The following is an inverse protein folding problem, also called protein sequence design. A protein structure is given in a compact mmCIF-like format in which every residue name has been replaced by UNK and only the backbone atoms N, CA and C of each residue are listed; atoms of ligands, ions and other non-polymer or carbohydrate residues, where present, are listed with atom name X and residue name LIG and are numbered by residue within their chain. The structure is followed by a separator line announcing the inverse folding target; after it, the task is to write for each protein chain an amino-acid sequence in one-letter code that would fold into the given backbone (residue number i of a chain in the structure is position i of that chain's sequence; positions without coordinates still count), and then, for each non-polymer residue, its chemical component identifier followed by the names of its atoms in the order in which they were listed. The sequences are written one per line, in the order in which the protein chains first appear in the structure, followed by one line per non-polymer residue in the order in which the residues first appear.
data_IF_697702869961
#
_entry.id   IF_697702869961
#
_cell.length_a   1.000
_cell.length_b   1.000
_cell.length_c   1.000
_cell.angle_alpha   90.00
_cell.angle_beta   90.00
_cell.angle_gamma   90.00
#
_symmetry.space_group_name_H-M   'P 1'
#
loop_
_entity.id
_entity.type
_entity.pdbx_description
1 polymer ?
#
# COMPACT_ATOMS: atom_id res chain seq x y z
N UNK A 1 -14.34 -9.92 9.91
CA UNK A 1 -12.74 -10.01 10.62
C UNK A 1 -12.06 -8.95 9.37
N UNK A 2 -11.27 -8.38 9.68
CA UNK A 2 -10.33 -7.68 8.78
C UNK A 2 -8.81 -8.14 8.80
N UNK A 3 -8.77 -8.02 7.44
CA UNK A 3 -7.20 -8.38 6.72
C UNK A 3 -6.49 -8.55 7.43
N UNK A 4 -5.95 -7.78 8.31
CA UNK A 4 -4.96 -7.85 9.15
C UNK A 4 -5.26 -8.89 10.12
N UNK A 5 -6.75 -8.60 10.76
CA UNK A 5 -7.00 -10.49 11.94
C UNK A 5 -7.06 -11.29 10.90
N UNK A 6 -6.74 -11.50 9.62
CA UNK A 6 -6.80 -12.64 9.16
C UNK A 6 -5.53 -13.21 9.47
N UNK A 7 -4.51 -12.30 8.65
CA UNK A 7 -3.26 -12.45 8.93
C UNK A 7 -2.73 -12.63 9.85
N UNK A 8 -2.78 -12.12 11.62
CA UNK A 8 -3.04 -12.67 12.54
C UNK A 8 -3.37 -14.10 13.20
N UNK A 9 -4.42 -14.33 12.14
CA UNK A 9 -4.75 -15.79 12.19
C UNK A 9 -4.25 -16.73 12.16
N UNK A 10 -3.59 -16.34 10.73
CA UNK A 10 -3.22 -17.57 9.87
C UNK A 10 -1.27 -17.38 10.40
N UNK A 11 -1.11 -16.23 10.98
CA UNK A 11 0.33 -16.62 11.85
C UNK A 11 0.32 -17.20 13.13
N UNK A 12 -1.01 -17.15 13.59
CA UNK A 12 -0.76 -17.69 14.69
C UNK A 12 -0.93 -19.44 15.38
N UNK A 13 -1.42 -19.72 14.16
CA UNK A 13 -1.31 -21.02 13.90
C UNK A 13 -0.41 -22.00 13.29
N UNK A 14 0.67 -21.52 13.19
CA UNK A 14 2.02 -21.69 12.23
C UNK A 14 2.76 -21.87 14.06
N UNK A 15 3.81 -22.83 13.88
CA UNK A 15 4.41 -23.45 14.87
C UNK A 15 6.06 -23.90 14.11
N UNK A 16 6.52 -23.18 14.53
CA UNK A 16 8.10 -23.67 14.07
C UNK A 16 8.40 -25.28 14.55
N UNK A 17 9.05 -26.07 14.10
CA UNK A 17 9.43 -27.04 14.61
C UNK A 17 10.84 -26.99 14.98
N UNK A 18 11.42 -26.03 14.81
CA UNK A 18 13.00 -25.66 15.35
C UNK A 18 12.69 -24.46 16.91
N UNK A 19 13.32 -25.20 17.91
CA UNK A 19 13.20 -24.50 19.16
C UNK A 19 13.98 -23.22 18.98
N UNK A 20 14.89 -22.94 18.45
CA UNK A 20 15.69 -21.49 18.51
C UNK A 20 14.58 -20.39 17.75
N UNK A 21 13.91 -21.23 17.01
CA UNK A 21 12.91 -19.74 16.41
C UNK A 21 11.71 -19.90 16.68
N UNK A 22 11.34 -20.80 17.65
CA UNK A 22 10.06 -20.52 18.95
C UNK A 22 10.54 -20.07 19.90
N UNK A 23 11.79 -20.45 20.25
CA UNK A 23 12.38 -19.09 21.40
C UNK A 23 12.21 -17.84 20.76
N UNK A 24 13.00 -17.07 19.53
CA UNK A 24 12.79 -16.34 19.29
C UNK A 24 11.51 -15.01 18.88
N UNK A 25 10.53 -16.36 19.01
CA UNK A 25 9.23 -15.65 18.28
C UNK A 25 8.19 -15.34 20.37
N UNK A 26 8.67 -16.43 21.00
CA UNK A 26 8.50 -15.94 22.86
C UNK A 26 8.91 -14.85 23.06
N UNK A 27 10.40 -14.36 22.17
CA UNK A 27 10.88 -13.45 23.03
C UNK A 27 10.57 -12.48 22.09
N UNK A 28 9.75 -12.01 20.88
CA UNK A 28 9.54 -11.22 20.60
C UNK A 28 7.87 -10.73 21.03
N UNK A 29 7.14 -11.61 21.27
CA UNK A 29 5.44 -11.08 21.77
C UNK A 29 6.20 -10.78 23.52
N UNK A 30 7.16 -11.20 24.04
CA UNK A 30 7.28 -10.79 25.59
C UNK A 30 7.93 -9.82 25.30
N UNK A 31 8.80 -8.88 24.12
CA UNK A 31 9.30 -7.55 23.92
C UNK A 31 8.31 -6.37 23.89
N UNK A 32 7.19 -7.23 22.97
CA UNK A 32 6.04 -5.97 22.84
C UNK A 32 4.90 -5.91 24.41
N UNK A 33 4.21 -7.15 24.68
CA UNK A 33 2.99 -7.27 25.24
C UNK A 33 3.39 -7.92 26.92
N UNK A 34 4.93 -8.11 27.01
CA UNK A 34 5.33 -9.09 28.38
C UNK A 34 5.64 -8.55 29.39
N UNK A 35 5.30 -8.35 30.55
CA UNK A 35 5.31 -8.03 31.86
C UNK A 35 6.28 -8.86 32.85
N UNK A 36 7.09 -8.50 33.45
CA UNK A 36 7.55 -9.61 34.81
C UNK A 36 7.19 -8.78 35.96
N UNK A 37 6.80 -9.72 36.69
CA UNK A 37 6.39 -9.20 38.37
C UNK A 37 7.11 -9.79 39.16
N UNK A 38 7.98 -9.15 40.04
CA UNK A 38 8.62 -9.51 41.25
C UNK A 38 7.99 -9.85 42.59
N UNK A 39 7.52 -10.31 43.43
CA UNK A 39 6.97 -10.17 44.28
C UNK A 39 8.04 -10.38 45.89
N UNK A 40 7.58 -9.81 47.55
CA UNK A 40 8.29 -9.84 48.29
C UNK A 40 9.41 -10.82 48.72
N UNK A 41 9.14 -12.02 47.98
CA UNK A 41 10.37 -13.36 48.25
C UNK A 41 11.10 -13.32 46.90
N UNK A 42 11.21 -12.53 46.55
CA UNK A 42 11.53 -12.36 44.50
C UNK A 42 11.50 -13.93 44.00
N UNK A 43 10.28 -13.80 44.10
CA UNK A 43 9.36 -14.76 43.33
C UNK A 43 9.05 -13.87 41.73
N UNK A 44 9.87 -14.17 40.78
CA UNK A 44 8.82 -13.99 39.76
C UNK A 44 7.85 -14.58 38.54
N UNK A 45 7.20 -13.48 38.44
CA UNK A 45 5.87 -13.89 37.33
C UNK A 45 6.09 -13.60 36.17
N UNK A 46 6.34 -14.51 34.45
CA UNK A 46 5.99 -13.73 33.90
C UNK A 46 4.90 -13.64 33.09
N UNK A 47 4.08 -12.08 32.52
CA UNK A 47 2.41 -11.92 32.02
C UNK A 47 2.41 -11.60 30.40
N UNK A 48 1.90 -12.37 29.87
CA UNK A 48 1.70 -11.16 28.29
C UNK A 48 -0.09 -11.04 28.26
N UNK A 49 -0.06 -10.01 28.12
CA UNK A 49 -1.31 -8.73 27.95
C UNK A 49 -1.97 -8.20 26.74
N UNK A 50 -3.17 -8.84 26.38
CA UNK A 50 -3.35 -8.80 24.34
C UNK A 50 -4.54 -8.66 24.43
N UNK A 51 -5.24 -7.46 23.78
CA UNK A 51 -6.55 -7.82 23.33
C UNK A 51 -6.79 -9.12 22.03
N UNK A 52 -6.04 -9.54 21.65
CA UNK A 52 -5.98 -10.25 20.36
C UNK A 52 -5.74 -11.55 21.14
N UNK A 53 -7.16 -12.50 20.41
CA UNK A 53 -6.87 -13.81 21.25
C UNK A 53 -6.04 -14.51 20.38
N UNK A 54 -5.90 -14.49 18.91
CA UNK A 54 -4.43 -14.97 18.28
C UNK A 54 -3.04 -14.78 18.84
N UNK A 55 -2.73 -13.79 19.35
CA UNK A 55 -1.30 -13.62 20.17
C UNK A 55 -1.90 -14.25 21.74
N UNK A 56 -2.57 -14.35 22.23
CA UNK A 56 -2.55 -15.30 23.30
C UNK A 56 -2.48 -16.42 23.05
N UNK A 57 -3.59 -16.88 22.33
CA UNK A 57 -2.98 -18.80 21.78
C UNK A 57 -1.98 -19.32 21.50
N UNK A 58 -0.96 -17.99 20.30
CA UNK A 58 0.15 -18.46 19.96
C UNK A 58 1.47 -18.50 21.08
N UNK A 59 1.71 -17.36 21.98
CA UNK A 59 2.51 -17.52 23.18
C UNK A 59 1.77 -18.61 23.82
N UNK A 60 0.81 -19.04 24.19
CA UNK A 60 -0.18 -20.10 25.26
C UNK A 60 1.46 -21.36 24.85
N UNK A 61 0.70 -21.50 23.43
CA UNK A 61 1.28 -22.73 22.50
C UNK A 61 2.51 -22.59 22.52
N UNK A 62 3.40 -21.25 22.29
CA UNK A 62 4.84 -21.43 22.28
C UNK A 62 5.32 -22.02 23.33
N UNK A 63 4.92 -21.31 24.42
CA UNK A 63 5.77 -21.76 26.20
C UNK A 63 5.23 -23.47 26.44
N UNK A 64 4.42 -23.69 26.42
CA UNK A 64 3.99 -25.66 26.61
C UNK A 64 4.82 -26.15 25.40
N UNK A 65 4.76 -25.46 24.19
CA UNK A 65 5.42 -26.60 23.38
C UNK A 65 7.00 -26.52 23.14
N UNK A 66 7.40 -25.27 23.72
CA UNK A 66 9.16 -24.88 23.84
C UNK A 66 9.65 -25.59 25.28
N UNK A 67 9.11 -25.21 26.62
CA UNK A 67 9.48 -25.32 27.54
C UNK A 67 8.27 -26.64 28.45
N UNK A 68 7.40 -27.48 27.77
CA UNK A 68 6.84 -27.57 28.49
C UNK A 68 5.98 -27.37 29.88
N UNK A 69 5.89 -25.85 29.85
CA UNK A 69 5.35 -25.54 30.91
C UNK A 69 3.87 -24.84 30.92
N UNK A 70 2.88 -25.52 31.92
CA UNK A 70 1.59 -24.99 31.98
C UNK A 70 1.58 -23.44 32.40
N UNK A 71 1.08 -22.57 31.40
CA UNK A 71 0.55 -21.31 31.50
C UNK A 71 -1.04 -20.95 31.89
N UNK A 72 -1.63 -20.35 32.53
CA UNK A 72 -3.12 -20.01 33.10
C UNK A 72 -3.40 -19.12 32.17
N UNK A 73 -4.74 -18.98 31.51
CA UNK A 73 -4.92 -17.93 30.75
C UNK A 73 -6.37 -17.07 31.56
N UNK A 74 -6.55 -15.72 31.85
CA UNK A 74 -7.44 -15.45 32.08
C UNK A 74 -7.94 -14.43 31.58
N UNK A 75 -8.98 -14.13 31.13
CA UNK A 75 -9.97 -13.29 30.54
C UNK A 75 -11.10 -12.52 30.98
N UNK A 76 -10.47 -11.56 30.48
CA UNK A 76 -11.38 -9.87 31.39
C UNK A 76 -12.50 -9.63 29.96
N UNK A 77 -13.49 -9.24 30.56
CA UNK A 77 -14.32 -8.36 29.62
C UNK A 77 -14.32 -7.13 29.66
N UNK A 78 -13.86 -6.26 29.25
CA UNK A 78 -13.68 -4.79 29.26
C UNK A 78 -15.34 -4.33 28.92
N UNK A 79 -15.47 -3.83 30.50
CA UNK A 79 -16.78 -3.00 30.07
C UNK A 79 -16.89 -1.94 29.72
N UNK A 80 -16.21 -1.07 29.92
CA UNK A 80 -16.08 0.57 29.74
C UNK A 80 -15.61 0.33 27.88
N UNK A 81 -15.05 -0.04 27.23
CA UNK A 81 -14.52 -0.14 25.55
C UNK A 81 -14.98 -1.26 24.92
N UNK A 82 -16.62 -0.85 24.18
CA UNK A 82 -16.86 -1.36 23.01
C UNK A 82 -16.92 -3.22 23.50
N UNK A 83 -17.51 -4.01 24.59
CA UNK A 83 -17.31 -5.12 24.71
C UNK A 83 -16.13 -6.22 24.23
N UNK A 84 -14.81 -5.99 23.79
CA UNK A 84 -13.49 -6.15 23.94
C UNK A 84 -13.23 -7.02 25.20
N UNK A 85 -12.57 -8.21 24.22
CA UNK A 85 -11.51 -8.96 25.37
C UNK A 85 -10.45 -8.65 25.86
N UNK A 86 -10.05 -8.87 27.20
CA UNK A 86 -8.83 -8.60 27.47
C UNK A 86 -8.03 -9.76 27.74
N UNK A 87 -6.72 -10.56 27.29
CA UNK A 87 -6.24 -11.81 27.16
C UNK A 87 -4.95 -11.59 27.88
N UNK A 88 -5.06 -12.39 29.55
CA UNK A 88 -3.63 -12.38 30.05
C UNK A 88 -3.15 -13.80 30.40
N UNK A 89 -2.08 -13.84 29.42
CA UNK A 89 -1.30 -15.21 29.69
C UNK A 89 -0.47 -15.53 30.91
N UNK A 90 -0.23 -15.91 31.60
CA UNK A 90 0.41 -16.12 33.07
C UNK A 90 1.28 -17.60 33.32
N UNK A 91 2.40 -17.28 33.44
CA UNK A 91 3.06 -18.34 33.89
C UNK A 91 3.73 -18.15 35.72
N UNK A 92 3.11 -18.55 36.15
CA UNK A 92 3.10 -18.83 37.66
C UNK A 92 4.46 -19.44 38.40
N UNK A 93 4.77 -19.76 37.62
CA UNK A 93 6.24 -21.25 38.19
C UNK A 93 7.18 -19.93 38.11
N UNK A 94 7.64 -19.41 39.25
CA UNK A 94 9.20 -18.55 39.63
C UNK A 94 10.19 -19.61 38.35
N UNK A 95 10.56 -20.82 38.77
CA UNK A 95 11.39 -21.81 37.88
C UNK A 95 11.13 -21.75 36.91
N UNK A 96 9.95 -21.67 36.24
CA UNK A 96 9.63 -21.65 34.61
C UNK A 96 10.10 -20.34 34.06
N UNK A 97 9.10 -18.95 34.48
CA UNK A 97 9.65 -18.03 34.33
C UNK A 97 10.96 -17.72 34.44
N UNK A 98 11.94 -18.22 34.74
CA UNK A 98 13.04 -18.35 35.10
C UNK A 98 13.86 -18.50 33.70
N UNK A 99 13.52 -19.89 33.60
CA UNK A 99 13.61 -20.48 32.59
C UNK A 99 13.31 -20.19 30.96
N UNK A 100 12.01 -19.64 31.33
CA UNK A 100 11.39 -18.39 29.54
C UNK A 100 12.81 -17.85 29.25
N UNK A 101 12.58 -16.41 30.38
CA UNK A 101 13.48 -15.39 30.89
C UNK A 101 15.22 -15.33 30.20
N UNK A 102 15.43 -16.47 30.81
CA UNK A 102 17.17 -16.73 30.51
C UNK A 102 17.35 -17.34 28.75
N UNK A 103 16.13 -18.17 28.28
CA UNK A 103 16.27 -18.74 26.89
C UNK A 103 16.13 -17.84 26.06
N UNK A 104 15.00 -16.77 26.76
CA UNK A 104 14.63 -15.58 25.82
C UNK A 104 15.62 -14.10 25.53
N UNK A 105 16.63 -14.52 26.86
CA UNK A 105 17.92 -13.73 26.90
C UNK A 105 17.34 -12.07 27.52
N UNK A 106 16.34 -12.51 28.12
CA UNK A 106 15.87 -10.71 29.00
C UNK A 106 16.40 -11.10 30.78
N UNK A 107 17.04 -12.24 30.99
CA UNK A 107 17.80 -12.42 32.02
C UNK A 107 19.09 -13.64 32.20
N UNK A 108 20.01 -12.24 32.57
CA UNK A 108 21.37 -13.01 32.80
C UNK A 108 21.31 -14.63 33.66
N UNK A 109 22.42 -15.05 33.15
CA UNK A 109 22.75 -16.34 34.12
C UNK A 109 22.47 -16.28 35.88
N UNK A 110 23.13 -15.26 36.03
CA UNK A 110 22.96 -14.51 37.38
C UNK A 110 21.47 -14.27 38.02
N UNK A 111 20.72 -14.07 37.31
CA UNK A 111 19.22 -13.93 37.32
C UNK A 111 19.34 -12.33 37.50
N UNK A 112 20.05 -11.13 37.08
CA UNK A 112 19.46 -9.96 36.79
C UNK A 112 18.57 -10.04 35.71
N UNK A 113 17.56 -9.58 35.91
CA UNK A 113 16.51 -9.23 34.29
C UNK A 113 17.19 -7.65 34.20
N UNK A 114 16.85 -8.14 32.95
CA UNK A 114 17.51 -6.70 32.14
C UNK A 114 16.37 -5.80 32.31
N UNK A 115 16.40 -4.31 32.72
CA UNK A 115 16.32 -3.20 32.52
C UNK A 115 14.92 -2.91 32.04
N UNK A 116 15.05 -3.33 30.94
CA UNK A 116 13.99 -3.17 30.08
C UNK A 116 14.08 -4.65 28.93
N UNK A 117 12.68 -4.93 28.93
CA UNK A 117 12.34 -6.51 27.88
C UNK A 117 12.30 -6.42 26.41
N UNK A 118 12.41 -4.52 26.24
CA UNK A 118 12.70 -4.14 25.15
C UNK A 118 14.12 -4.20 24.24
N UNK A 119 15.05 -4.47 25.04
CA UNK A 119 16.01 -4.52 24.41
C UNK A 119 16.76 -5.74 24.04
N UNK A 120 16.10 -6.16 23.00
CA UNK A 120 16.37 -7.94 22.44
C UNK A 120 18.00 -8.25 22.40
N UNK A 121 18.40 -9.18 23.11
CA UNK A 121 19.68 -9.86 22.46
C UNK A 121 19.73 -10.29 21.25
N UNK A 122 21.05 -9.72 20.60
CA UNK A 122 21.64 -10.01 19.28
C UNK A 122 21.58 -11.49 19.40
N UNK A 123 21.92 -12.22 20.51
CA UNK A 123 21.49 -14.27 20.43
C UNK A 123 20.59 -14.21 20.06
N UNK A 124 19.92 -14.27 20.28
CA UNK A 124 18.65 -14.59 19.57
C UNK A 124 18.24 -14.39 18.39
N UNK A 125 18.73 -14.00 17.32
CA UNK A 125 18.37 -13.29 16.51
C UNK A 125 19.41 -13.86 15.38
N UNK A 126 20.05 -14.21 15.85
CA UNK A 126 21.58 -14.47 14.69
C UNK A 126 21.40 -15.39 13.45
N UNK A 127 20.30 -16.22 13.59
CA UNK A 127 19.91 -17.00 12.23
C UNK A 127 18.88 -16.25 11.43
N UNK A 128 19.05 -16.29 10.28
CA UNK A 128 18.09 -15.49 9.50
C UNK A 128 16.62 -16.41 9.71
N UNK A 129 16.19 -17.47 10.45
CA UNK A 129 14.80 -18.02 10.63
C UNK A 129 14.49 -17.32 11.83
N UNK A 130 15.86 -17.63 12.94
CA UNK A 130 14.97 -17.21 14.34
C UNK A 130 14.45 -14.75 13.96
N UNK A 131 15.30 -14.25 12.97
CA UNK A 131 14.87 -13.44 12.60
C UNK A 131 13.78 -13.20 12.00
N UNK A 132 13.04 -14.33 11.20
CA UNK A 132 11.64 -14.55 10.40
C UNK A 132 10.40 -14.61 11.83
N UNK A 133 11.18 -15.86 12.74
CA UNK A 133 10.34 -16.03 14.05
C UNK A 133 10.20 -14.25 14.86
N UNK A 134 11.18 -14.00 14.93
CA UNK A 134 11.06 -12.91 15.46
C UNK A 134 10.10 -11.84 14.86
N UNK A 135 10.16 -11.42 14.02
CA UNK A 135 9.31 -10.71 13.18
C UNK A 135 7.90 -11.05 13.02
N UNK A 136 7.68 -12.73 12.98
CA UNK A 136 6.15 -12.67 13.00
C UNK A 136 5.67 -12.93 14.32
N UNK A 137 6.39 -13.01 15.31
CA UNK A 137 5.64 -12.52 17.09
C UNK A 137 5.61 -11.03 17.00
N UNK A 138 6.53 -10.38 16.44
CA UNK A 138 6.54 -9.04 16.61
C UNK A 138 4.87 -8.48 15.75
N UNK A 139 4.70 -8.48 14.51
CA UNK A 139 3.69 -8.56 13.96
C UNK A 139 2.84 -8.89 14.59
N UNK A 140 1.95 -10.14 15.24
CA UNK A 140 1.31 -10.61 15.77
C UNK A 140 0.67 -9.79 16.98
N UNK A 141 1.91 -9.22 18.02
CA UNK A 141 1.96 -8.36 18.84
C UNK A 141 1.23 -7.09 18.33
N UNK A 142 1.90 -6.43 17.95
CA UNK A 142 1.67 -5.14 17.70
C UNK A 142 1.79 -4.69 15.98
N UNK A 143 1.65 -5.39 15.19
CA UNK A 143 1.60 -5.22 13.78
C UNK A 143 -0.07 -4.97 13.46
N UNK A 144 0.18 -4.09 12.07
CA UNK A 144 -1.35 -3.83 11.47
C UNK A 144 -1.46 -3.61 9.69
N UNK A 145 -1.96 -4.55 9.46
CA UNK A 145 -2.15 -4.30 7.87
C UNK A 145 -3.56 -3.95 7.40
N UNK A 146 -3.49 -2.79 6.74
CA UNK A 146 -4.92 -1.91 5.85
C UNK A 146 -5.39 -2.85 4.97
N UNK A 147 -6.80 -2.95 4.40
CA UNK A 147 -7.48 -3.79 3.52
C UNK A 147 -6.81 -3.33 2.52
N UNK A 148 -6.68 -4.56 1.97
CA UNK A 148 -5.68 -4.29 0.20
C UNK A 148 -6.28 -3.63 -0.69
N UNK A 149 -7.71 -3.87 -0.61
CA UNK A 149 -8.90 -3.33 -1.45
C UNK A 149 -9.06 -1.78 -1.32
N UNK A 150 -8.72 -0.90 -0.44
CA UNK A 150 -8.61 0.19 0.13
C UNK A 150 -7.48 0.72 0.41
N UNK A 151 -6.65 0.44 0.00
CA UNK A 151 -4.70 0.47 0.07
C UNK A 151 -3.86 -0.01 0.57
N UNK A 152 -2.68 0.06 0.45
CA UNK A 152 -1.93 -0.65 1.08
C UNK A 152 -0.56 0.18 2.04
N UNK A 153 -0.89 -0.30 3.67
CA UNK A 153 -0.41 0.01 4.48
C UNK A 153 0.02 -0.97 5.10
N UNK A 154 1.32 -0.30 6.01
CA UNK A 154 1.64 -1.72 7.09
C UNK A 154 2.21 -1.26 7.84
N UNK A 155 2.44 -1.64 9.24
CA UNK A 155 2.35 -0.70 10.62
C UNK A 155 3.23 -1.60 11.69
N UNK A 156 4.07 -1.52 11.79
CA UNK A 156 4.09 -2.17 13.95
C UNK A 156 4.41 -0.87 14.74
N UNK A 157 3.75 -0.64 15.81
CA UNK A 157 3.95 0.13 16.77
C UNK A 157 4.71 -0.09 17.56
N UNK A 158 5.73 0.50 18.23
CA UNK A 158 6.94 0.11 18.96
C UNK A 158 6.45 1.41 19.76
N UNK A 159 7.35 1.16 21.27
CA UNK A 159 6.43 1.98 22.62
C UNK A 159 7.80 3.00 22.87
N UNK A 160 9.22 2.40 22.18
CA UNK A 160 10.74 3.26 22.22
C UNK A 160 11.00 3.49 20.98
N UNK A 161 12.39 4.17 20.85
CA UNK A 161 13.21 4.64 19.55
C UNK A 161 13.96 3.59 18.90
N UNK A 162 14.86 2.84 20.19
CA UNK A 162 15.53 1.89 20.25
C UNK A 162 14.73 0.11 20.05
N UNK A 163 13.27 -0.17 19.98
CA UNK A 163 13.08 -0.75 19.70
C UNK A 163 12.80 -0.74 18.37
N UNK A 164 11.79 0.35 18.00
CA UNK A 164 11.60 0.85 16.97
C UNK A 164 12.97 0.22 15.67
N UNK A 165 14.38 1.07 15.99
CA UNK A 165 15.49 1.35 15.37
C UNK A 165 16.02 -0.25 14.94
N UNK A 166 15.86 -1.37 15.88
CA UNK A 166 16.32 -2.42 15.46
C UNK A 166 15.20 -3.41 14.82
N UNK A 167 13.87 -3.38 15.07
CA UNK A 167 12.76 -3.71 14.64
C UNK A 167 13.06 -3.85 12.91
N UNK A 168 13.19 -2.14 12.65
CA UNK A 168 13.56 -1.46 10.94
C UNK A 168 14.75 -2.40 11.00
N UNK A 169 16.34 -2.55 11.07
CA UNK A 169 17.26 -2.80 10.99
C UNK A 169 17.30 -4.39 10.80
N UNK A 170 16.42 -4.63 11.33
CA UNK A 170 15.79 -6.59 11.40
C UNK A 170 15.41 -6.81 10.14
N UNK A 171 13.87 -5.61 9.50
CA UNK A 171 13.51 -5.84 8.25
C UNK A 171 14.33 -5.31 6.96
N UNK A 172 15.67 -4.64 7.33
CA UNK A 172 16.04 -4.43 6.12
C UNK A 172 17.01 -5.34 6.12
N UNK A 173 17.34 -6.35 6.84
CA UNK A 173 18.54 -7.40 6.51
C UNK A 173 17.53 -8.50 5.52
N UNK A 174 16.50 -8.14 5.04
CA UNK A 174 15.47 -8.84 3.75
C UNK A 174 15.11 -7.88 3.03
N UNK A 175 15.92 -6.87 2.36
CA UNK A 175 16.07 -6.02 1.68
C UNK A 175 14.34 -5.27 1.56
N UNK A 176 13.83 -5.29 2.53
CA UNK A 176 12.48 -4.18 2.80
C UNK A 176 13.18 -3.14 3.12
N UNK A 177 12.72 -1.61 2.89
CA UNK A 177 12.98 -0.46 3.31
C UNK A 177 11.89 -0.11 4.19
N UNK A 178 11.95 -0.26 5.31
CA UNK A 178 10.81 0.10 6.90
C UNK A 178 11.33 1.66 7.17
N UNK A 179 10.45 2.39 7.30
CA UNK A 179 10.72 3.65 7.96
C UNK A 179 10.33 4.19 9.56
N UNK A 180 10.55 4.66 10.05
CA UNK A 180 10.38 5.22 11.44
C UNK A 180 9.56 6.66 11.39
N UNK A 181 8.44 5.96 12.18
CA UNK A 181 7.60 7.83 12.16
C UNK A 181 7.11 8.16 13.99
N UNK A 182 7.51 8.72 14.29
CA UNK A 182 6.98 9.37 15.62
C UNK A 182 5.23 10.05 15.42
N UNK A 183 4.75 9.01 16.08
CA UNK A 183 3.23 9.32 16.20
C UNK A 183 2.82 9.65 17.25
N UNK A 184 2.26 10.74 17.59
CA UNK A 184 1.88 10.76 19.52
C UNK A 184 2.40 10.59 20.36
N UNK A 185 3.00 9.86 20.32
CA UNK A 185 3.59 9.42 21.62
C UNK A 185 4.53 8.10 21.64
N UNK A 186 4.46 7.03 20.27
CA UNK A 186 4.62 6.15 20.44
C UNK A 186 5.58 6.38 18.55
N UNK A 187 6.40 5.26 18.66
CA UNK A 187 7.38 5.24 17.48
C UNK A 187 6.79 4.01 16.70
N UNK A 188 6.48 4.15 14.95
CA UNK A 188 5.77 3.24 14.07
C UNK A 188 6.90 3.32 13.28
N UNK A 189 7.24 2.08 12.87
CA UNK A 189 8.09 1.04 11.75
C UNK A 189 7.11 1.15 10.70
N UNK A 190 7.06 1.49 9.87
CA UNK A 190 5.65 1.33 8.58
C UNK A 190 6.91 0.88 7.12
N UNK A 191 5.73 0.27 6.45
CA UNK A 191 6.32 -0.27 5.33
C UNK A 191 5.14 0.49 4.20
N UNK A 192 5.60 1.60 3.35
CA UNK A 192 4.73 2.39 2.69
C UNK A 192 4.93 2.17 1.36
N UNK A 193 3.68 2.28 0.31
CA UNK A 193 3.59 2.49 -1.30
C UNK A 193 3.42 3.53 -1.84
N UNK A 194 3.30 4.12 -2.79
CA UNK A 194 3.50 5.04 -3.02
C UNK A 194 4.26 6.58 -3.17
N UNK A 195 5.14 7.25 -4.19
CA UNK A 195 5.15 8.38 -4.14
C UNK A 195 4.19 9.57 -4.10
N UNK A 196 3.87 10.25 -2.86
CA UNK A 196 3.62 11.13 -3.48
C UNK A 196 4.00 12.13 -2.14
N UNK A 197 4.97 13.08 -2.87
CA UNK A 197 5.22 14.22 -2.39
C UNK A 197 4.14 15.07 -1.59
N UNK A 198 3.89 14.77 -0.51
CA UNK A 198 2.92 16.07 0.26
C UNK A 198 3.93 16.91 1.18
N UNK A 199 4.63 18.25 0.36
CA UNK A 199 5.16 19.10 0.96
C UNK A 199 4.29 19.58 1.89
N UNK A 200 4.05 19.31 3.24
CA UNK A 200 3.66 20.27 4.40
C UNK A 200 4.98 20.59 5.21
N UNK A 201 5.15 21.81 5.63
CA UNK A 201 5.86 22.67 5.99
C UNK A 201 6.42 21.73 7.45
N UNK A 202 7.49 21.13 7.43
CA UNK A 202 8.47 20.51 8.74
C UNK A 202 8.73 19.26 8.70
N UNK A 203 8.06 18.10 8.00
CA UNK A 203 8.38 16.74 7.87
C UNK A 203 8.43 16.32 6.50
N UNK A 204 10.15 16.09 5.78
CA UNK A 204 9.62 15.78 4.74
C UNK A 204 9.62 14.07 4.75
N UNK A 205 8.87 13.42 4.57
CA UNK A 205 8.48 11.98 4.29
C UNK A 205 9.05 11.33 2.92
N UNK A 206 9.60 10.39 2.54
CA UNK A 206 9.77 10.24 0.98
C UNK A 206 9.18 8.78 1.20
N UNK A 207 7.87 8.57 -0.20
CA UNK A 207 7.48 7.02 0.35
C UNK A 207 8.12 6.32 -0.93
N UNK A 208 8.23 5.09 -1.16
CA UNK A 208 8.51 3.82 -1.88
C UNK A 208 7.48 3.03 -2.33
N UNK A 209 7.18 3.33 -3.92
CA UNK A 209 6.10 3.14 -4.24
C UNK A 209 6.14 1.62 -5.20
N UNK A 210 5.36 0.52 -4.34
CA UNK A 210 4.95 -0.54 -4.75
C UNK A 210 4.70 -1.43 -3.16
N UNK A 211 3.26 -1.69 -4.00
CA UNK A 211 2.81 -3.28 -2.31
C UNK A 211 3.54 -4.56 -2.94
N UNK A 212 5.04 -4.25 -3.34
CA UNK A 212 5.81 -5.31 -3.43
C UNK A 212 6.54 -5.64 -1.94
N UNK A 213 6.81 -5.04 -1.28
CA UNK A 213 7.67 -4.67 -0.09
C UNK A 213 6.02 -5.02 1.12
N UNK A 214 5.60 -4.95 0.81
CA UNK A 214 3.81 -5.70 2.37
C UNK A 214 4.20 -7.20 1.47
N UNK A 215 4.05 -7.62 0.45
CA UNK A 215 4.22 -8.95 0.08
C UNK A 215 5.30 -9.85 0.35
N UNK A 216 6.70 -8.67 0.30
CA UNK A 216 8.05 -9.41 0.53
C UNK A 216 7.76 -9.80 1.77
N UNK A 217 7.64 -9.04 2.56
CA UNK A 217 7.44 -8.95 4.92
C UNK A 217 6.69 -10.36 4.49
N UNK A 218 4.86 -10.20 3.86
CA UNK A 218 4.18 -11.71 4.46
C UNK A 218 4.86 -12.62 3.96
N UNK A 219 5.77 -12.79 2.72
CA UNK A 219 6.70 -13.95 2.57
C UNK A 219 7.97 -14.08 4.12
N UNK A 220 8.48 -12.91 4.51
CA UNK A 220 9.04 -13.18 5.37
C UNK A 220 8.95 -13.88 6.91
N UNK A 221 7.30 -13.52 7.25
CA UNK A 221 6.60 -14.21 8.14
C UNK A 221 5.85 -15.44 8.07
N UNK A 222 6.08 -15.61 6.70
CA UNK A 222 5.73 -16.75 6.14
C UNK A 222 4.11 -17.20 6.14
N UNK A 223 3.12 -15.83 5.97
CA UNK A 223 1.83 -15.76 5.91
C UNK A 223 1.40 -15.55 4.70
N UNK A 224 1.19 -17.27 3.72
CA UNK A 224 1.47 -17.85 2.48
C UNK A 224 -0.23 -17.36 2.04
N UNK A 225 -0.93 -17.92 2.85
CA UNK A 225 -2.47 -17.33 2.13
C UNK A 225 -2.73 -16.47 2.25
N UNK A 226 -2.52 -14.95 2.99
CA UNK A 226 -2.69 -13.83 2.74
C UNK A 226 -1.61 -12.91 2.07
N UNK A 227 -0.55 -13.10 1.77
CA UNK A 227 -0.01 -13.59 0.82
C UNK A 227 -0.37 -13.80 -0.71
N UNK A 228 -0.84 -14.74 -1.31
CA UNK A 228 -1.27 -15.06 -2.32
C UNK A 228 -2.87 -13.84 -2.49
N UNK A 229 -3.47 -13.44 -1.24
CA UNK A 229 -4.82 -12.89 -1.53
C UNK A 229 -4.63 -11.21 -2.14
N UNK A 230 -3.52 -11.11 -0.90
CA UNK A 230 -2.76 -9.56 -1.41
C UNK A 230 -2.41 -9.68 -2.74
N UNK A 231 -1.82 -10.65 -3.73
CA UNK A 231 -0.89 -10.49 -4.62
C UNK A 231 -2.43 -10.35 -6.04
N UNK A 232 -3.47 -11.32 -5.90
CA UNK A 232 -4.68 -11.61 -6.63
C UNK A 232 -5.18 -10.21 -6.71
N UNK A 233 -5.52 -9.33 -5.45
CA UNK A 233 -5.67 -7.93 -5.71
C UNK A 233 -5.07 -6.67 -6.21
N UNK A 234 -3.90 -6.68 -6.27
CA UNK A 234 -2.85 -6.33 -6.87
C UNK A 234 -2.99 -6.43 -8.68
N UNK A 235 -3.27 -7.81 -8.87
CA UNK A 235 -3.43 -7.70 -10.39
C UNK A 235 -4.50 -7.80 -10.67
N UNK A 236 -5.14 -7.67 -9.83
CA UNK A 236 -6.95 -7.34 -10.60
C UNK A 236 -6.62 -5.71 -10.86
N UNK A 237 -6.40 -4.96 -9.55
CA UNK A 237 -6.04 -3.41 -9.43
C UNK A 237 -5.53 -3.37 -10.93
N UNK A 238 -4.19 -3.62 -10.65
CA UNK A 238 -3.38 -3.60 -12.08
C UNK A 238 -3.84 -3.12 -13.69
N UNK A 239 -4.77 -4.38 -13.66
CA UNK A 239 -5.49 -4.93 -14.78
C UNK A 239 -6.56 -4.14 -14.75
N UNK A 240 -7.06 -3.34 -14.36
CA UNK A 240 -8.07 -2.28 -14.06
C UNK A 240 -7.66 -1.26 -14.71
N UNK A 241 -6.83 -0.89 -13.74
CA UNK A 241 -5.99 0.75 -14.37
C UNK A 241 -5.39 0.65 -15.41
N UNK A 242 -4.92 -0.31 -16.07
CA UNK A 242 -4.49 -0.52 -17.20
C UNK A 242 -5.73 -0.05 -18.45
N UNK A 243 -6.86 -1.29 -18.23
CA UNK A 243 -8.03 -0.68 -19.12
C UNK A 243 -8.83 0.65 -18.94
N UNK A 244 -8.70 1.31 -17.62
CA UNK A 244 -9.15 2.39 -17.20
C UNK A 244 -8.21 3.31 -18.11
N UNK A 245 -6.75 3.14 -18.68
CA UNK A 245 -6.36 4.51 -18.55
C UNK A 245 -6.23 4.28 -20.48
N UNK A 246 -6.83 3.09 -20.80
CA UNK A 246 -6.87 2.84 -22.75
C UNK A 246 -7.79 3.35 -22.79
N UNK A 247 -8.94 3.10 -22.03
CA UNK A 247 -10.73 3.56 -22.33
C UNK A 247 -10.07 5.05 -21.70
N UNK A 248 -9.88 5.63 -21.29
CA UNK A 248 -9.81 7.35 -21.12
C UNK A 248 -8.76 7.95 -21.81
N UNK A 249 -7.57 7.17 -22.55
CA UNK A 249 -7.06 7.80 -23.97
C UNK A 249 -7.63 7.71 -25.16
N UNK A 250 -8.54 6.69 -25.33
CA UNK A 250 -9.23 6.60 -26.49
C UNK A 250 -10.73 7.25 -26.79
N UNK A 251 -11.34 7.38 -25.43
CA UNK A 251 -12.22 8.68 -25.00
C UNK A 251 -11.71 10.24 -25.40
N UNK A 252 -10.74 10.36 -24.87
CA UNK A 252 -9.81 11.76 -25.05
C UNK A 252 -9.25 11.96 -26.60
N UNK A 253 -9.06 10.98 -27.24
CA UNK A 253 -8.64 11.16 -28.71
C UNK A 253 -10.15 11.34 -29.68
N UNK A 254 -11.34 10.45 -29.07
CA UNK A 254 -11.86 10.51 -29.78
C UNK A 254 -12.89 12.18 -29.28
N UNK A 255 -12.97 12.35 -28.52
CA UNK A 255 -13.54 14.13 -28.22
C UNK A 255 -13.04 15.13 -28.93
N UNK A 256 -11.48 14.92 -29.08
CA UNK A 256 -10.64 15.99 -29.58
C UNK A 256 -10.66 15.77 -31.23
N UNK A 257 -11.11 14.75 -31.48
CA UNK A 257 -11.65 14.68 -33.13
C UNK A 257 -12.83 15.24 -33.60
N UNK A 258 -13.80 14.77 -32.44
CA UNK A 258 -15.22 15.53 -32.50
C UNK A 258 -15.18 16.56 -32.44
N UNK A 259 -14.54 17.50 -31.46
CA UNK A 259 -14.41 18.61 -31.32
C UNK A 259 -13.89 19.84 -32.42
N UNK A 260 -12.80 19.13 -33.06
CA UNK A 260 -12.08 19.35 -34.54
C UNK A 260 -13.13 19.38 -35.74
N UNK A 261 -13.96 18.33 -35.72
CA UNK A 261 -14.91 17.78 -36.89
C UNK A 261 -16.16 19.14 -36.73
N UNK A 262 -16.45 19.67 -35.56
CA UNK A 262 -17.45 20.29 -35.38
C UNK A 262 -17.04 21.70 -35.40
N UNK A 263 -15.64 22.18 -35.02
CA UNK A 263 -15.19 22.84 -35.51
C UNK A 263 -14.98 23.52 -37.18
N UNK A 264 -14.68 22.77 -37.65
CA UNK A 264 -14.04 22.83 -38.93
C UNK A 264 -15.84 22.87 -39.98
N UNK A 265 -16.63 22.12 -39.40
CA UNK A 265 -17.75 22.62 -39.93
C UNK A 265 -18.50 23.87 -39.30
N UNK A 266 -18.79 24.50 -38.73
CA UNK A 266 -18.81 25.59 -38.14
C UNK A 266 -18.12 26.46 -39.19
N UNK A 267 -17.04 26.54 -38.97
CA UNK A 267 -15.53 27.60 -39.76
C UNK A 267 -15.92 27.72 -41.25
N UNK A 268 -16.44 26.47 -41.89
CA UNK A 268 -16.81 25.98 -43.30
C UNK A 268 -18.25 26.85 -43.72
N UNK A 269 -19.38 26.67 -42.77
CA UNK A 269 -20.34 26.99 -42.62
C UNK A 269 -20.68 28.73 -42.51
N UNK A 270 -19.60 28.92 -42.21
CA UNK A 270 -19.07 30.29 -41.58
C UNK A 270 -18.89 31.09 -43.22
N UNK A 271 -17.88 30.69 -43.91
CA UNK A 271 -17.18 30.97 -44.87
C UNK A 271 -18.54 30.79 -46.01
N UNK A 272 -18.98 29.84 -46.27
CA UNK A 272 -19.90 29.74 -47.29
C UNK A 272 -21.84 30.84 -46.88
N UNK A 273 -21.93 31.08 -45.52
CA UNK A 273 -22.86 32.53 -45.69
C UNK A 273 -22.49 33.60 -45.86
N UNK A 274 -21.00 33.99 -45.72
CA UNK A 274 -20.56 35.06 -45.64
C UNK A 274 -19.66 35.44 -47.10
N UNK A 275 -19.38 34.59 -48.15
CA UNK A 275 -18.44 35.38 -49.24
C UNK A 275 -18.62 33.83 -49.98
N UNK A 276 -19.49 32.81 -49.71
CA UNK A 276 -20.03 31.94 -50.71
C UNK A 276 -18.20 31.04 -50.89
N UNK A 277 -18.41 30.09 -51.71
CA UNK A 277 -17.92 28.97 -52.04
C UNK A 277 -16.66 29.27 -53.29
N UNK A 278 -17.36 30.38 -53.97
CA UNK A 278 -17.02 30.79 -55.79
C UNK A 278 -15.71 31.41 -55.52
N UNK A 279 -15.40 32.10 -54.50
CA UNK A 279 -14.09 33.19 -53.75
C UNK A 279 -12.50 31.50 -53.18
N UNK A 280 -13.17 30.29 -53.19
CA UNK A 280 -12.35 29.53 -52.59
C UNK A 280 -11.36 28.70 -54.27
N UNK A 281 -10.31 28.56 -53.38
CA UNK A 281 -9.55 27.73 -54.65
C UNK A 281 -10.24 26.23 -54.82
N UNK A 282 -10.30 25.45 -56.01
CA UNK A 282 -11.23 24.74 -56.21
C UNK A 282 -10.68 23.56 -54.95
N UNK A 283 -9.75 23.06 -54.99
CA UNK A 283 -9.14 22.23 -53.51
C UNK A 283 -9.52 22.66 -52.79
N UNK A 284 -9.31 23.92 -51.68
CA UNK A 284 -10.96 23.82 -50.76
C UNK A 284 -12.00 24.43 -50.79
N UNK A 285 -12.86 24.21 -51.65
CA UNK A 285 -14.33 24.04 -51.96
C UNK A 285 -14.55 22.92 -52.04
N UNK A 286 -13.90 21.88 -52.11
CA UNK A 286 -13.51 20.19 -52.35
C UNK A 286 -14.12 19.75 -51.43
N UNK A 287 -12.96 20.51 -50.81
CA UNK A 287 -12.73 19.84 -48.67
C UNK A 287 -14.08 20.66 -48.26
N UNK A 288 -14.48 21.80 -48.29
CA UNK A 288 -15.61 22.01 -48.02
C UNK A 288 -16.63 21.38 -47.69
N UNK A 289 -16.99 20.94 -49.17
CA UNK A 289 -18.51 20.27 -49.80
C UNK A 289 -18.27 18.80 -48.78
N UNK A 290 -17.02 18.20 -49.51
CA UNK A 290 -17.03 16.79 -48.87
C UNK A 290 -16.84 16.61 -47.64
N UNK A 291 -16.31 17.80 -46.50
CA UNK A 291 -16.75 17.77 -44.47
C UNK A 291 -17.77 17.96 -44.56
N UNK A 292 -19.21 19.40 -45.14
CA UNK A 292 -20.44 19.20 -45.05
C UNK A 292 -21.11 17.87 -45.09
N UNK A 293 -20.65 17.05 -46.23
CA UNK A 293 -21.49 15.90 -46.85
C UNK A 293 -21.21 15.33 -45.90
N UNK A 294 -20.22 14.96 -45.26
CA UNK A 294 -19.84 13.71 -44.32
C UNK A 294 -19.15 14.32 -42.55
N UNK A 295 -19.86 14.55 -42.03
CA UNK A 295 -19.69 15.46 -41.13
C UNK A 295 -18.53 14.27 -39.89
N UNK A 296 -19.11 12.82 -39.72
CA UNK A 296 -18.08 12.14 -38.73
C UNK A 296 -17.69 11.34 -39.59
N UNK A 297 -16.82 11.74 -40.55
CA UNK A 297 -16.29 10.87 -41.35
C UNK A 297 -14.41 11.45 -40.93
N UNK A 298 -13.89 10.38 -40.56
CA UNK A 298 -12.00 10.55 -40.49
C UNK A 298 -11.58 11.47 -41.43
N UNK A 299 -10.55 12.33 -41.41
CA UNK A 299 -9.47 12.96 -42.17
C UNK A 299 -8.89 11.61 -43.35
N UNK A 300 -8.76 10.75 -42.78
CA UNK A 300 -8.43 9.46 -44.26
C UNK A 300 -9.27 9.20 -44.90
N UNK A 301 -10.93 8.69 -44.59
CA UNK A 301 -11.87 8.65 -45.15
C UNK A 301 -12.13 9.92 -46.07
N UNK A 302 -11.89 11.08 -45.67
CA UNK A 302 -12.47 12.29 -46.53
C UNK A 302 -11.20 12.27 -47.57
N UNK A 303 -10.48 12.31 -47.33
CA UNK A 303 -9.45 11.91 -48.57
C UNK A 303 -9.45 11.31 -49.20
N UNK A 304 -10.15 9.81 -49.02
CA UNK A 304 -10.20 9.04 -49.93
C UNK A 304 -11.57 9.00 -51.10
N UNK A 305 -12.24 10.29 -50.55
CA UNK A 305 -13.55 10.72 -51.45
C UNK A 305 -13.59 11.62 -52.22
N UNK A 306 -12.30 12.48 -52.20
CA UNK A 306 -11.71 13.63 -52.66
C UNK A 306 -11.03 12.71 -54.24
N UNK A 307 -11.59 13.47 -55.18
CA UNK A 307 -10.72 13.38 -57.02
C UNK A 307 -9.83 14.37 -57.30
N UNK A 308 -8.66 14.07 -57.39
CA UNK A 308 -7.93 13.16 -56.99
C UNK A 308 -7.61 12.88 -55.50
N UNK A 309 -7.83 11.25 -54.83
CA UNK A 309 -7.57 11.23 -53.64
C UNK A 309 -6.55 11.57 -53.15
N UNK A 310 -6.57 12.51 -51.60
CA UNK A 310 -5.89 13.21 -50.69
C UNK A 310 -5.05 12.68 -49.29
N UNK A 311 -4.00 12.53 -49.63
CA UNK A 311 -3.93 11.87 -47.73
C UNK A 311 -4.28 12.76 -46.92
N UNK A 312 -4.51 11.76 -45.62
CA UNK A 312 -4.43 12.93 -44.17
C UNK A 312 -4.21 14.15 -43.78
N UNK A 313 -2.79 14.21 -44.42
CA UNK A 313 -1.97 15.06 -44.17
C UNK A 313 -2.47 16.31 -44.99
N UNK A 314 -2.78 16.14 -46.48
CA UNK A 314 -3.19 17.03 -47.16
C UNK A 314 -4.75 17.13 -46.43
N UNK A 315 -5.45 16.76 -46.35
CA UNK A 315 -6.98 17.07 -45.86
C UNK A 315 -6.84 17.35 -44.48
N UNK A 316 -6.25 17.58 -43.40
CA UNK A 316 -5.60 18.34 -42.25
C UNK A 316 -5.24 20.01 -42.83
N UNK A 317 -4.46 20.09 -43.78
CA UNK A 317 -3.89 21.18 -44.60
C UNK A 317 -4.95 22.29 -44.98
N UNK A 318 -5.59 21.81 -45.68
CA UNK A 318 -6.65 22.18 -46.30
C UNK A 318 -7.79 22.96 -45.20
N UNK A 319 -8.00 21.68 -44.31
CA UNK A 319 -8.91 22.06 -43.54
C UNK A 319 -8.46 23.14 -42.40
N UNK A 320 -7.40 22.97 -41.81
CA UNK A 320 -6.48 24.65 -41.24
C UNK A 320 -6.48 25.61 -42.00
N UNK A 321 -6.10 25.44 -43.31
CA UNK A 321 -6.62 26.97 -44.39
C UNK A 321 -7.85 27.39 -44.21
N UNK A 322 -9.35 26.41 -44.64
CA UNK A 322 -10.33 26.75 -44.08
C UNK A 322 -10.53 27.71 -42.62
N UNK A 323 -10.04 26.99 -41.66
CA UNK A 323 -10.18 27.40 -40.36
C UNK A 323 -9.39 28.94 -40.53
N UNK A 324 -8.33 29.06 -40.71
CA UNK A 324 -8.26 30.23 -40.95
C UNK A 324 -8.46 31.42 -41.91
N UNK A 325 -9.21 31.27 -42.91
CA UNK A 325 -9.92 31.85 -43.72
C UNK A 325 -11.12 32.02 -43.11
N UNK A 326 -11.55 31.45 -42.34
CA UNK A 326 -12.82 31.77 -41.07
C UNK A 326 -12.77 32.64 -39.95
N UNK A 327 -11.18 32.56 -39.48
CA UNK A 327 -11.04 33.63 -38.76
C UNK A 327 -10.62 35.11 -38.73
N UNK A 328 -10.22 34.95 -40.33
CA UNK A 328 -10.04 36.28 -41.04
C UNK A 328 -10.98 37.12 -41.11
N UNK A 329 -12.20 36.46 -41.28
CA UNK A 329 -13.58 37.10 -41.82
C UNK A 329 -14.47 37.53 -40.54
N UNK A 330 -14.23 36.55 -39.49
CA UNK A 330 -14.72 37.23 -38.63
C UNK A 330 -13.98 38.21 -37.38
N UNK A 331 -12.73 38.49 -37.63
CA UNK A 331 -12.08 39.66 -37.45
C UNK A 331 -11.93 40.72 -38.21
N UNK A 332 -12.19 40.74 -39.54
CA UNK A 332 -12.68 41.80 -40.60
C UNK A 332 -14.18 42.74 -39.80
N UNK A 333 -14.62 41.38 -38.97
CA UNK A 333 -16.40 42.68 -38.91
C UNK A 333 -16.09 43.23 -37.42
N UNK A 334 -14.90 42.51 -36.40
CA UNK A 334 -14.98 43.61 -35.44
C UNK A 334 -14.10 44.63 -35.39
N UNK A 335 -13.34 45.26 -36.88
CA UNK A 335 -12.90 46.07 -36.96
C UNK A 335 -14.23 47.20 -38.13
N UNK A 336 -14.86 47.03 -38.08
CA UNK A 336 -16.45 47.57 -38.84
C UNK A 336 -17.43 48.13 -38.00
N UNK A 337 -17.72 47.41 -36.64
CA UNK A 337 -18.27 47.67 -35.80
C UNK A 337 -18.20 48.37 -34.30
N UNK A 338 -16.59 49.35 -34.57
CA UNK A 338 -16.30 50.63 -33.96
C UNK A 338 -16.61 51.73 -34.64
#
# INVERSE_FOLDING_TARGET
MSFSGKVKEELSRQISTARHCQIAEIAAILSVCGQVSISANDHFCVTVHTENVSVARKYFTLVEKTFNIEAVIHVRKNVYLKKSNVYRVEVPSHEDTVRILQATKFMSPEQEIADDLSVMSRLVIQKECCKRAFLRGTFLAAGSISDPEKGYHFEIVCQDEAKAENLRDIIHTFQIDAKIVLRKKSYVVYVKEGAQIVTRKKNQVVYLKEGSQIVDFLGVVEAGSALMNLENIRIRKEISNNINRKVNCETANIGKTVSAAVKQIEDIRYIETHVGFSQLTEELEETAVCRLRYPEATLKELGEMMNPPVGKSGVNHRLRKLGRIADELRGNKEDYND
#
